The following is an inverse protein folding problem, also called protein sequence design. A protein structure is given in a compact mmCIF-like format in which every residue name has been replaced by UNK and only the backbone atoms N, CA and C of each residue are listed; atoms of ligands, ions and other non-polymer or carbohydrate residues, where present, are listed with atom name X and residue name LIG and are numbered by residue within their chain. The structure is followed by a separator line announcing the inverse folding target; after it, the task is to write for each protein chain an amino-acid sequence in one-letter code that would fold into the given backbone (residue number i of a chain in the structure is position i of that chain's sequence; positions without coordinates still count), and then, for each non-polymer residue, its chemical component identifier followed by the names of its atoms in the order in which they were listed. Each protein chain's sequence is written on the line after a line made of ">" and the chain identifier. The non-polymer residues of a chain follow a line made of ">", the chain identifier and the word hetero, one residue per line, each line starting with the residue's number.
data_IF_732656182196
#
_entry.id   IF_732656182196
#
_cell.length_a   1.000
_cell.length_b   1.000
_cell.length_c   1.000
_cell.angle_alpha   90.00
_cell.angle_beta   90.00
_cell.angle_gamma   90.00
#
_symmetry.space_group_name_H-M   'P 1'
#
loop_
_entity.id
_entity.type
_entity.pdbx_description
1 polymer ?
#
# COMPACT_ATOMS: atom_id res chain seq x y z
N UNK A 1 6.78 41.39 39.07
CA UNK A 1 7.38 39.75 39.23
C UNK A 1 6.74 39.26 38.07
N UNK A 2 7.99 39.01 36.94
CA UNK A 2 7.73 38.16 35.98
C UNK A 2 7.41 36.61 35.93
N UNK A 3 6.32 36.13 35.19
CA UNK A 3 5.72 34.72 35.60
C UNK A 3 6.62 33.95 34.63
N UNK A 4 7.62 33.20 34.82
CA UNK A 4 8.50 32.23 34.35
C UNK A 4 7.09 32.00 33.36
N UNK A 5 8.17 31.61 31.76
CA UNK A 5 7.63 30.68 31.11
C UNK A 5 7.56 29.09 31.41
N UNK A 6 6.38 28.74 31.68
CA UNK A 6 5.90 27.73 32.09
C UNK A 6 6.58 26.50 30.87
N UNK A 7 7.65 25.21 31.41
CA UNK A 7 7.83 24.72 30.79
C UNK A 7 6.95 23.95 29.47
N UNK A 8 8.07 23.38 28.51
CA UNK A 8 7.29 23.42 27.11
C UNK A 8 6.11 22.08 27.30
N UNK A 9 5.07 22.34 26.79
CA UNK A 9 3.94 21.64 26.51
C UNK A 9 3.96 21.18 25.16
N UNK A 10 4.50 19.71 25.35
CA UNK A 10 5.09 18.76 24.41
C UNK A 10 4.06 18.19 23.49
N UNK A 11 3.48 19.01 22.59
CA UNK A 11 2.36 18.72 22.22
C UNK A 11 2.57 17.25 21.37
N UNK A 12 2.76 16.27 21.55
CA UNK A 12 2.41 14.78 21.26
C UNK A 12 1.12 14.23 20.63
N UNK A 13 1.24 13.44 19.30
CA UNK A 13 0.04 12.92 19.03
C UNK A 13 -0.55 11.27 20.68
N UNK A 14 -2.28 11.89 20.57
CA UNK A 14 -2.19 10.52 21.77
C UNK A 14 -2.55 9.02 21.42
N UNK A 15 -2.81 8.37 21.52
CA UNK A 15 -3.59 7.04 21.42
C UNK A 15 -5.20 7.21 20.57
N UNK A 16 -5.45 8.15 21.70
CA UNK A 16 -6.85 8.04 20.66
C UNK A 16 -6.79 9.04 19.59
N UNK A 17 -6.53 9.98 19.14
CA UNK A 17 -6.11 10.79 18.32
C UNK A 17 -5.54 9.32 16.95
N UNK A 18 -4.62 8.25 17.26
CA UNK A 18 -3.96 7.58 16.54
C UNK A 18 -5.50 6.46 16.13
N UNK A 19 -6.16 5.80 17.36
CA UNK A 19 -7.74 4.93 17.09
C UNK A 19 -8.39 5.69 16.19
N UNK A 20 -8.46 7.30 16.59
CA UNK A 20 -9.81 8.05 15.26
C UNK A 20 -9.20 8.02 14.25
N UNK A 21 -7.98 8.29 13.74
CA UNK A 21 -7.19 8.57 12.35
C UNK A 21 -6.97 7.07 11.66
N UNK A 22 -7.39 5.85 12.51
CA UNK A 22 -7.27 4.58 12.26
C UNK A 22 -8.75 3.99 11.73
N UNK A 23 -9.59 4.54 12.35
CA UNK A 23 -10.97 3.76 12.21
C UNK A 23 -11.70 4.00 10.74
N UNK A 24 -11.06 5.30 9.74
CA UNK A 24 -11.46 5.32 8.82
C UNK A 24 -10.84 3.62 7.64
N UNK A 25 -9.21 3.93 7.94
CA UNK A 25 -8.85 3.14 7.52
C UNK A 25 -9.26 1.23 7.51
N UNK A 26 -9.58 1.43 8.87
CA UNK A 26 -10.05 -0.33 9.57
C UNK A 26 -11.17 -0.90 8.38
N UNK A 27 -12.18 0.31 8.31
CA UNK A 27 -13.20 0.45 7.70
C UNK A 27 -13.26 0.13 5.74
N UNK A 28 -11.71 1.04 5.37
CA UNK A 28 -11.35 0.60 4.01
C UNK A 28 -10.92 -0.84 4.04
N UNK A 29 -10.44 -1.35 4.50
CA UNK A 29 -9.46 -2.52 5.20
C UNK A 29 -10.72 -3.75 5.08
N UNK A 30 -11.94 -3.38 5.78
CA UNK A 30 -12.47 -4.65 6.05
C UNK A 30 -13.74 -4.88 4.34
N UNK A 31 -13.61 -3.81 3.69
CA UNK A 31 -14.21 -3.63 2.26
C UNK A 31 -13.58 -4.83 1.73
N UNK A 32 -12.01 -4.02 1.51
CA UNK A 32 -11.26 -4.57 0.66
C UNK A 32 -10.68 -6.40 0.94
N UNK A 33 -10.36 -6.39 1.91
CA UNK A 33 -10.04 -8.01 2.66
C UNK A 33 -11.44 -8.91 2.32
N UNK A 34 -12.40 -8.30 2.19
CA UNK A 34 -13.61 -8.83 2.08
C UNK A 34 -13.73 -9.97 0.46
N UNK A 35 -12.55 -9.05 -0.22
CA UNK A 35 -12.55 -9.61 -1.89
C UNK A 35 -11.59 -10.61 -1.62
N UNK A 36 -10.28 -10.38 -1.04
CA UNK A 36 -9.35 -11.14 -0.75
C UNK A 36 -10.13 -13.00 0.09
N UNK A 37 -11.04 -12.82 1.30
CA UNK A 37 -11.44 -13.73 1.45
C UNK A 37 -12.17 -14.30 0.76
N UNK A 38 -12.77 -14.15 -0.36
CA UNK A 38 -13.82 -14.67 -1.23
C UNK A 38 -12.70 -15.29 -2.25
N UNK A 39 -11.57 -14.89 -2.83
CA UNK A 39 -10.73 -15.67 -3.47
C UNK A 39 -9.92 -16.74 -3.27
N UNK A 40 -9.45 -16.51 -1.64
CA UNK A 40 -8.70 -17.45 -1.21
C UNK A 40 -9.92 -18.52 -0.79
N UNK A 41 -11.06 -18.72 -0.49
CA UNK A 41 -12.08 -19.72 -0.41
C UNK A 41 -12.63 -20.27 -2.13
N UNK A 42 -12.29 -19.05 -2.94
CA UNK A 42 -12.74 -19.57 -4.46
C UNK A 42 -11.46 -20.59 -4.43
N UNK A 43 -10.70 -20.25 -4.29
CA UNK A 43 -9.33 -21.16 -4.64
C UNK A 43 -9.06 -22.34 -3.79
N UNK A 44 -10.09 -22.98 -3.04
CA UNK A 44 -10.31 -24.06 -2.56
C UNK A 44 -9.60 -23.80 -0.47
N UNK A 45 -8.84 -23.10 -0.01
CA UNK A 45 -8.35 -22.59 1.21
C UNK A 45 -9.90 -22.85 2.15
N UNK A 46 -9.50 -23.13 3.17
CA UNK A 46 -10.36 -23.06 4.58
C UNK A 46 -10.67 -21.71 4.88
N UNK A 47 -11.61 -20.67 5.43
CA UNK A 47 -11.99 -19.54 5.83
C UNK A 47 -10.80 -19.53 6.95
N UNK A 48 -10.45 -20.70 7.83
CA UNK A 48 -9.41 -20.11 8.93
C UNK A 48 -8.10 -19.75 8.13
N UNK A 49 -7.64 -20.45 6.87
CA UNK A 49 -6.67 -20.26 6.21
C UNK A 49 -6.64 -18.84 6.06
N UNK A 50 -7.46 -18.43 5.12
CA UNK A 50 -7.49 -16.81 4.59
C UNK A 50 -7.48 -15.93 6.10
N UNK A 51 -8.16 -16.48 7.09
CA UNK A 51 -7.99 -15.35 7.97
C UNK A 51 -6.46 -15.93 8.80
N UNK A 52 -5.87 -16.92 8.42
CA UNK A 52 -4.18 -16.71 9.38
C UNK A 52 -3.41 -16.09 7.89
N UNK A 53 -3.48 -15.91 7.06
CA UNK A 53 -3.12 -15.31 5.80
C UNK A 53 -3.14 -14.17 5.92
N UNK A 54 -4.38 -13.36 6.41
CA UNK A 54 -4.35 -12.17 6.36
C UNK A 54 -4.23 -11.39 7.77
N UNK A 55 -4.43 -12.48 8.95
CA UNK A 55 -3.43 -12.10 9.97
C UNK A 55 -2.09 -12.27 10.13
N UNK A 56 -1.32 -12.56 9.60
CA UNK A 56 0.10 -13.02 9.66
C UNK A 56 0.67 -11.96 8.42
N UNK A 57 -0.24 -11.67 7.37
CA UNK A 57 0.68 -11.16 6.29
C UNK A 57 -0.43 -9.82 5.71
N UNK A 58 -0.36 -8.76 6.49
CA UNK A 58 -1.74 -7.42 5.63
C UNK A 58 -0.52 -6.74 4.33
N UNK A 59 -0.97 -7.32 3.33
CA UNK A 59 -0.19 -6.46 2.51
C UNK A 59 -0.90 -6.16 1.04
N UNK A 60 -2.35 -7.00 0.91
CA UNK A 60 -3.00 -7.18 0.11
C UNK A 60 -2.35 -7.46 -1.28
N UNK A 61 -2.13 -6.81 -2.62
CA UNK A 61 -1.45 -7.41 -3.02
C UNK A 61 -0.18 -8.83 -2.93
N UNK A 62 0.59 -8.42 -2.13
CA UNK A 62 1.13 -9.57 -1.39
C UNK A 62 0.68 -10.99 -1.04
N UNK A 63 -0.44 -10.85 -0.69
CA UNK A 63 -1.54 -12.06 -0.35
C UNK A 63 -1.88 -12.56 -1.47
N UNK A 64 -2.42 -11.89 -2.58
CA UNK A 64 -3.30 -12.59 -3.55
C UNK A 64 -1.77 -13.36 -4.62
N UNK A 65 -0.47 -12.59 -4.30
CA UNK A 65 0.16 -13.49 -4.74
C UNK A 65 0.98 -14.57 -4.24
N UNK A 66 1.03 -14.38 -2.71
CA UNK A 66 1.28 -15.82 -2.24
C UNK A 66 0.51 -16.96 -2.35
N UNK A 67 -1.11 -16.27 -2.28
CA UNK A 67 -2.32 -17.33 -2.46
C UNK A 67 -1.93 -18.15 -3.59
N UNK A 68 -1.60 -17.26 -4.74
CA UNK A 68 -1.79 -17.55 -5.93
C UNK A 68 -0.36 -18.92 -5.99
N UNK A 69 0.82 -18.59 -5.11
CA UNK A 69 2.05 -19.56 -4.88
C UNK A 69 1.29 -20.97 -4.10
N UNK A 70 1.10 -20.68 -3.13
CA UNK A 70 -0.06 -21.64 -2.54
C UNK A 70 -0.15 -22.85 -2.72
N UNK A 71 -1.30 -22.08 -4.29
CA UNK A 71 -2.89 -22.89 -5.03
C UNK A 71 -1.82 -23.81 -6.21
N UNK A 72 -0.48 -23.06 -6.63
CA UNK A 72 -0.04 -23.69 -7.48
C UNK A 72 1.07 -24.76 -6.86
N UNK A 73 1.12 -25.25 -6.07
CA UNK A 73 2.41 -25.62 -4.89
C UNK A 73 3.78 -25.14 -5.28
N UNK A 74 3.82 -23.99 -5.54
CA UNK A 74 5.30 -23.18 -5.32
C UNK A 74 5.77 -23.62 -4.55
N UNK A 75 7.20 -23.19 -3.99
CA UNK A 75 8.41 -23.71 -3.38
C UNK A 75 8.38 -22.46 -2.02
N UNK A 76 9.32 -22.77 -1.57
CA UNK A 76 9.34 -21.70 -0.52
C UNK A 76 10.31 -20.44 -1.21
N UNK A 77 11.19 -21.19 -1.78
CA UNK A 77 12.11 -19.81 -2.31
C UNK A 77 11.30 -19.23 -3.31
N UNK A 78 10.78 -19.30 -4.13
CA UNK A 78 9.18 -18.57 -4.88
C UNK A 78 8.50 -17.95 -4.35
N UNK A 79 8.25 -18.24 -3.05
CA UNK A 79 7.41 -17.39 -1.91
C UNK A 79 7.91 -16.28 -1.51
N UNK A 80 9.64 -16.17 -1.15
CA UNK A 80 10.48 -15.80 -0.48
C UNK A 80 10.57 -14.44 -1.62
N UNK A 81 11.32 -15.00 -2.56
CA UNK A 81 11.06 -13.92 -4.07
C UNK A 81 10.62 -13.16 -4.19
N UNK A 82 8.97 -13.84 -4.00
CA UNK A 82 7.84 -13.03 -4.54
C UNK A 82 7.21 -11.80 -3.69
N UNK A 83 7.63 -11.93 -2.06
CA UNK A 83 7.20 -11.28 -0.82
C UNK A 83 8.18 -10.38 -1.12
N UNK A 84 9.77 -10.35 -0.99
CA UNK A 84 10.60 -9.44 -1.06
C UNK A 84 10.44 -8.40 -2.55
N UNK A 85 10.05 -8.87 -3.41
CA UNK A 85 9.67 -7.68 -4.74
C UNK A 85 8.37 -7.46 -4.01
N UNK A 86 7.38 -7.69 -4.24
CA UNK A 86 6.05 -7.07 -3.84
C UNK A 86 5.94 -6.08 -3.20
N UNK A 87 6.71 -6.26 -1.74
CA UNK A 87 6.15 -5.31 -0.57
C UNK A 87 7.70 -4.65 -0.60
N UNK A 88 8.57 -4.87 -1.48
CA UNK A 88 9.95 -3.78 -1.12
C UNK A 88 9.43 -2.37 -0.66
N UNK A 89 8.52 -1.92 -1.52
CA UNK A 89 7.92 -0.69 -0.97
C UNK A 89 8.08 -0.17 0.48
N UNK A 90 7.55 -1.35 1.29
CA UNK A 90 7.69 -1.01 2.48
C UNK A 90 9.09 -0.62 3.47
N UNK A 91 10.11 -1.09 2.83
CA UNK A 91 11.40 -0.69 3.20
C UNK A 91 11.33 0.73 2.98
N UNK A 92 11.23 1.55 1.58
CA UNK A 92 10.75 2.66 1.47
C UNK A 92 10.37 4.11 2.59
N UNK A 93 9.13 3.20 2.33
CA UNK A 93 8.41 3.69 3.59
C UNK A 93 8.67 3.57 5.24
N UNK A 94 9.27 2.53 5.46
CA UNK A 94 10.08 2.49 7.07
C UNK A 94 10.87 2.93 6.94
N UNK A 95 11.79 3.35 6.00
CA UNK A 95 13.02 4.12 6.21
C UNK A 95 11.90 5.67 6.49
N UNK A 96 11.08 6.51 5.70
CA UNK A 96 10.62 7.74 5.66
C UNK A 96 10.08 7.29 7.06
N UNK A 97 8.85 7.00 7.82
CA UNK A 97 8.41 6.72 8.95
C UNK A 97 9.42 7.08 10.09
N UNK A 98 10.92 6.38 9.49
CA UNK A 98 12.15 6.13 10.78
C UNK A 98 12.35 8.06 11.20
N UNK A 99 12.05 8.63 10.40
CA UNK A 99 12.75 9.95 9.96
C UNK A 99 11.38 11.10 10.81
N UNK A 100 10.05 10.36 10.99
CA UNK A 100 9.25 11.23 11.65
C UNK A 100 8.38 10.54 13.07
N UNK A 101 9.31 9.07 13.17
CA UNK A 101 9.13 8.95 14.68
C UNK A 101 10.04 9.42 15.38
N UNK A 102 9.31 10.13 16.89
CA UNK A 102 10.16 11.14 18.04
C UNK A 102 10.48 9.43 18.50
N UNK A 103 11.22 10.30 19.49
CA UNK A 103 12.25 9.02 20.93
C UNK A 103 11.62 8.08 21.36
N UNK A 104 10.32 8.33 21.50
CA UNK A 104 9.68 7.40 22.22
C UNK A 104 9.36 5.92 21.94
N UNK A 105 9.65 6.03 20.00
CA UNK A 105 9.98 5.51 19.79
C UNK A 105 11.60 4.14 19.39
N UNK A 106 11.28 3.35 20.55
CA UNK A 106 12.66 2.79 20.83
C UNK A 106 12.92 1.41 20.03
N UNK A 107 13.92 0.96 20.00
CA UNK A 107 13.90 -0.36 19.34
C UNK A 107 13.50 -1.50 18.99
N UNK A 108 12.60 -1.77 20.03
CA UNK A 108 11.74 -3.00 20.13
C UNK A 108 10.34 -2.22 19.91
N UNK A 109 10.30 -1.29 19.85
CA UNK A 109 9.18 -1.08 19.69
C UNK A 109 8.84 -0.54 18.05
N UNK A 110 10.00 -0.12 17.45
CA UNK A 110 10.00 -0.15 16.16
C UNK A 110 9.92 -1.45 15.39
N UNK A 111 10.76 -2.55 15.89
CA UNK A 111 10.57 -4.13 15.61
C UNK A 111 9.07 -3.95 15.84
N UNK A 112 8.38 -4.75 16.83
CA UNK A 112 7.04 -4.72 17.30
C UNK A 112 5.55 -4.10 15.90
N UNK A 113 6.07 -2.63 15.77
CA UNK A 113 5.16 -1.59 15.46
C UNK A 113 5.34 -1.48 13.56
N UNK A 114 6.71 -2.43 12.87
CA UNK A 114 6.79 -2.21 11.88
C UNK A 114 6.06 -3.48 10.87
N UNK A 115 5.45 -4.51 11.87
CA UNK A 115 4.12 -4.97 11.21
C UNK A 115 2.89 -4.50 10.86
N UNK A 116 2.29 -3.11 11.73
CA UNK A 116 2.09 -2.14 10.90
C UNK A 116 1.73 -1.18 10.51
N UNK A 117 3.29 -1.11 9.44
CA UNK A 117 3.31 -0.39 8.30
C UNK A 117 2.64 -1.03 6.80
N UNK A 118 1.96 -0.22 6.70
CA UNK A 118 0.92 -0.38 5.11
C UNK A 118 1.12 1.14 4.57
N UNK A 119 0.78 0.94 3.20
CA UNK A 119 0.35 2.20 2.59
C UNK A 119 -0.20 2.96 3.08
N UNK A 120 -1.76 3.08 3.89
CA UNK A 120 -2.28 3.91 4.49
C UNK A 120 -1.92 4.65 5.61
N UNK A 121 -1.75 3.53 6.14
CA UNK A 121 -1.34 4.36 7.91
C UNK A 121 -0.37 4.86 7.86
N UNK A 122 0.85 4.38 6.42
CA UNK A 122 1.80 5.16 6.33
C UNK A 122 1.82 6.41 5.66
N UNK A 123 0.78 6.61 4.50
CA UNK A 123 -0.35 7.72 4.22
C UNK A 123 -0.12 8.91 5.20
N UNK A 124 -1.00 8.61 6.53
CA UNK A 124 -2.18 9.40 7.60
C UNK A 124 -0.69 9.94 8.37
N UNK A 125 0.23 8.56 8.92
CA UNK A 125 1.67 9.02 9.91
C UNK A 125 2.41 10.17 9.49
N UNK A 126 3.16 10.11 7.93
CA UNK A 126 3.74 10.75 7.20
C UNK A 126 3.13 12.17 6.79
N UNK A 127 2.01 12.18 6.97
CA UNK A 127 1.11 13.39 6.80
C UNK A 127 1.06 14.13 7.96
N UNK A 128 1.15 13.48 8.88
CA UNK A 128 1.28 14.54 10.68
C UNK A 128 2.11 15.99 10.26
N UNK A 129 1.64 16.81 11.33
CA UNK A 129 2.71 17.87 10.86
C UNK A 129 3.65 17.79 12.41
N UNK A 130 3.43 17.22 13.04
CA UNK A 130 4.62 16.85 13.99
C UNK A 130 5.22 15.73 14.38
N UNK A 131 6.30 15.07 14.37
CA UNK A 131 6.73 13.91 14.96
C UNK A 131 5.50 13.00 15.72
N UNK A 132 5.98 11.82 15.84
CA UNK A 132 4.76 10.91 16.39
C UNK A 132 5.56 10.04 17.02
N UNK A 133 5.20 9.73 18.06
CA UNK A 133 5.09 8.50 19.15
C UNK A 133 4.09 6.88 19.36
N UNK A 134 5.33 6.48 19.65
CA UNK A 134 4.72 5.32 19.68
C UNK A 134 3.24 4.26 20.29
N UNK A 135 3.09 5.27 20.60
CA UNK A 135 1.27 5.65 21.30
C UNK A 135 0.49 5.44 20.45
N UNK A 136 0.39 6.90 19.53
CA UNK A 136 0.03 7.68 18.37
C UNK A 136 -0.07 6.15 17.13
N UNK A 137 1.36 5.40 16.94
CA UNK A 137 1.39 4.99 15.91
C UNK A 137 0.84 3.87 15.95
N UNK A 138 0.87 2.95 17.57
CA UNK A 138 -0.14 1.66 17.55
C UNK A 138 -1.49 1.76 17.45
N UNK A 139 -2.19 3.09 18.14
CA UNK A 139 -3.54 3.30 18.14
C UNK A 139 -4.27 3.48 16.30
N UNK A 140 -3.35 4.03 15.48
CA UNK A 140 -3.30 3.85 14.16
C UNK A 140 -3.51 2.40 13.57
N UNK A 141 -2.74 1.61 13.67
CA UNK A 141 -2.49 0.09 13.80
C UNK A 141 -3.69 -0.68 14.04
N UNK A 142 -4.12 -0.48 14.73
CA UNK A 142 -4.78 -1.49 15.47
C UNK A 142 -6.24 -2.12 14.61
N UNK A 143 -7.02 -0.74 14.48
CA UNK A 143 -8.47 -0.65 14.04
C UNK A 143 -8.03 -0.95 12.59
N UNK A 144 -7.04 -0.50 12.04
CA UNK A 144 -6.59 -1.36 10.28
C UNK A 144 -6.89 -2.76 10.22
N UNK A 145 -5.80 -3.19 10.67
CA UNK A 145 -5.46 -4.61 11.42
C UNK A 145 -6.86 -5.61 11.53
N UNK A 146 -7.43 -5.15 12.49
CA UNK A 146 -8.99 -5.63 12.53
C UNK A 146 -9.81 -5.74 11.88
N UNK A 147 -10.03 -4.46 10.73
CA UNK A 147 -10.92 -4.18 10.20
C UNK A 147 -10.30 -5.77 8.66
N UNK A 148 -8.71 -5.37 8.72
CA UNK A 148 -8.47 -6.39 7.76
C UNK A 148 -8.97 -7.82 7.70
N UNK A 149 -8.41 -8.56 8.94
CA UNK A 149 -8.65 -9.65 9.28
C UNK A 149 -10.40 -9.77 9.52
N UNK A 150 -10.99 -9.22 9.48
CA UNK A 150 -12.48 -8.96 9.85
C UNK A 150 -12.94 -9.51 8.43
N UNK A 151 -13.08 -8.36 7.53
CA UNK A 151 -13.45 -8.06 6.09
C UNK A 151 -12.86 -9.68 5.45
N UNK A 152 -11.74 -9.96 5.86
CA UNK A 152 -11.44 -11.71 5.10
C UNK A 152 -11.95 -12.43 5.46
N UNK A 153 -12.63 -12.63 6.85
CA UNK A 153 -13.15 -13.62 7.79
C UNK A 153 -14.57 -13.60 7.09
N UNK A 154 -15.21 -12.28 6.87
CA UNK A 154 -16.52 -12.29 6.47
C UNK A 154 -16.86 -12.75 5.30
N UNK A 155 -15.87 -12.31 3.96
CA UNK A 155 -15.30 -12.59 2.80
C UNK A 155 -15.75 -13.98 2.19
N UNK A 156 -14.62 -14.56 3.27
CA UNK A 156 -14.47 -15.87 3.40
C UNK A 156 -15.82 -16.57 3.72
N UNK A 157 -16.48 -16.63 4.31
CA UNK A 157 -17.83 -16.88 5.24
C UNK A 157 -18.85 -16.41 4.24
N UNK A 158 -19.38 -15.17 3.86
CA UNK A 158 -20.48 -15.12 3.37
C UNK A 158 -20.29 -14.38 1.95
N UNK A 159 -19.22 -14.16 1.19
CA UNK A 159 -18.88 -13.72 0.28
C UNK A 159 -19.55 -14.44 -1.32
N UNK A 160 -20.32 -16.20 -1.15
CA UNK A 160 -20.84 -16.12 -1.78
C UNK A 160 -22.55 -15.63 -1.80
N UNK A 161 -22.75 -15.30 -1.28
CA UNK A 161 -24.32 -14.44 -0.86
C UNK A 161 -24.26 -13.30 -1.32
N UNK A 162 -23.06 -12.73 -1.82
CA UNK A 162 -23.20 -11.45 -1.99
C UNK A 162 -23.05 -11.20 -3.64
N UNK A 163 -24.07 -10.48 -4.65
CA UNK A 163 -23.97 -10.41 -5.74
C UNK A 163 -22.72 -9.59 -6.29
N UNK A 164 -22.20 -10.05 -7.17
CA UNK A 164 -20.63 -10.07 -7.84
C UNK A 164 -20.24 -8.06 -8.17
N UNK A 165 -21.61 -7.43 -8.67
CA UNK A 165 -21.82 -6.32 -8.88
C UNK A 165 -21.16 -5.70 -7.59
N UNK A 166 -21.56 -5.93 -5.88
CA UNK A 166 -21.44 -5.04 -4.88
C UNK A 166 -19.77 -5.50 -4.23
N UNK A 167 -19.55 -6.83 -4.78
CA UNK A 167 -18.21 -7.29 -4.37
C UNK A 167 -16.93 -5.82 -5.02
N UNK A 168 -17.46 -6.04 -6.41
CA UNK A 168 -16.81 -5.17 -7.62
C UNK A 168 -16.78 -3.91 -7.16
N UNK A 169 -17.58 -3.27 -7.07
CA UNK A 169 -18.10 -1.58 -6.22
C UNK A 169 -17.08 -1.56 -4.81
N UNK A 170 -17.03 -2.62 -4.24
CA UNK A 170 -15.85 -2.41 -2.67
C UNK A 170 -14.61 -2.53 -2.81
N UNK A 171 -14.18 -3.20 -4.14
CA UNK A 171 -12.43 -2.97 -4.58
C UNK A 171 -12.01 -1.51 -5.07
N UNK A 172 -12.72 -0.49 -5.25
CA UNK A 172 -12.50 0.34 -5.78
C UNK A 172 -12.50 2.21 -5.21
N UNK A 173 -12.80 0.85 -3.34
CA UNK A 173 -12.58 1.59 -2.32
C UNK A 173 -11.35 2.05 -1.73
N UNK A 174 -10.32 1.23 -2.02
CA UNK A 174 -8.72 1.19 -1.72
C UNK A 174 -8.27 2.78 -2.47
N UNK A 175 -8.51 2.62 -3.41
CA UNK A 175 -7.94 3.63 -4.68
C UNK A 175 -8.34 4.85 -4.83
N UNK A 176 -9.44 4.88 -4.17
CA UNK A 176 -10.44 5.98 -3.27
C UNK A 176 -9.39 6.56 -2.00
N UNK A 177 -8.83 5.58 -1.02
CA UNK A 177 -8.30 6.21 -0.14
C UNK A 177 -7.26 6.86 -0.57
N UNK A 178 -6.43 5.90 -1.82
CA UNK A 178 -4.84 6.59 -2.37
C UNK A 178 -5.23 7.71 -3.00
N UNK A 179 -6.11 8.34 -3.51
CA UNK A 179 -6.54 9.31 -4.11
C UNK A 179 -6.86 10.62 -2.58
N UNK A 180 -7.44 10.03 -1.94
CA UNK A 180 -7.48 10.68 -0.32
C UNK A 180 -6.29 11.71 0.21
N UNK A 181 -5.38 10.61 0.24
CA UNK A 181 -4.03 11.15 0.63
C UNK A 181 -3.06 11.80 -0.45
N UNK A 182 -3.37 11.51 -1.69
CA UNK A 182 -2.41 11.70 -2.93
C UNK A 182 -3.09 13.22 -2.83
N UNK A 183 -4.11 13.61 -3.29
CA UNK A 183 -4.99 15.16 -3.89
C UNK A 183 -4.59 15.89 -2.79
N UNK A 184 -4.88 15.72 -1.75
CA UNK A 184 -4.71 17.17 -0.88
C UNK A 184 -3.52 18.05 -0.75
N UNK A 185 -2.52 17.19 -0.63
CA UNK A 185 -0.85 17.28 -1.01
C UNK A 185 -0.53 17.69 -2.65
N UNK A 186 -0.69 16.98 -3.54
CA UNK A 186 -0.78 17.10 -4.65
C UNK A 186 -1.40 18.69 -5.10
N UNK A 187 -2.54 18.99 -4.79
CA UNK A 187 -3.19 20.48 -4.79
C UNK A 187 -2.64 21.87 -4.08
N UNK A 188 -1.42 21.33 -3.20
CA UNK A 188 -0.69 22.26 -2.56
C UNK A 188 0.54 22.63 -2.65
N UNK A 189 0.94 21.57 -3.48
CA UNK A 189 2.42 21.51 -3.90
C UNK A 189 2.95 20.89 -5.57
N UNK A 190 3.20 21.66 -6.06
CA UNK A 190 3.64 21.64 -7.48
C UNK A 190 4.40 20.22 -7.63
N UNK A 191 5.23 20.05 -6.69
CA UNK A 191 6.46 19.29 -6.76
C UNK A 191 5.73 17.63 -6.63
N UNK A 192 5.00 17.50 -5.80
CA UNK A 192 4.16 16.40 -5.23
C UNK A 192 2.98 16.31 -6.42
N UNK A 193 2.45 16.93 -7.05
CA UNK A 193 1.58 16.45 -8.00
C UNK A 193 2.37 16.47 -9.57
N UNK A 194 4.05 17.05 -9.73
CA UNK A 194 4.06 16.36 -10.92
C UNK A 194 4.64 15.29 -10.85
N UNK A 195 5.70 14.62 -9.65
CA UNK A 195 5.86 13.88 -9.43
C UNK A 195 5.28 12.33 -9.48
N UNK A 196 3.66 12.87 -8.87
CA UNK A 196 2.54 11.70 -8.49
C UNK A 196 2.17 11.67 -10.35
N UNK A 197 1.63 12.47 -10.98
CA UNK A 197 1.79 12.32 -12.78
C UNK A 197 2.54 11.47 -13.11
N UNK A 198 3.87 11.80 -13.01
CA UNK A 198 5.00 11.09 -13.41
C UNK A 198 4.80 9.64 -13.38
N UNK A 199 4.78 9.42 -12.00
CA UNK A 199 4.82 7.67 -11.42
C UNK A 199 3.51 7.43 -11.87
N UNK A 200 2.61 7.99 -12.15
CA UNK A 200 1.46 7.19 -12.80
C UNK A 200 1.53 6.84 -14.44
N UNK A 201 1.96 8.02 -15.11
CA UNK A 201 2.29 7.46 -16.37
C UNK A 201 3.51 6.49 -16.86
N UNK A 202 4.87 6.14 -15.80
CA UNK A 202 5.17 5.64 -15.75
C UNK A 202 5.44 3.99 -15.84
N UNK A 203 4.47 4.30 -14.33
CA UNK A 203 3.53 2.59 -14.60
C UNK A 203 2.52 2.21 -15.73
N UNK A 204 1.76 3.07 -16.15
CA UNK A 204 1.05 3.17 -17.42
C UNK A 204 1.96 2.00 -18.36
N UNK A 205 3.36 3.11 -18.79
CA UNK A 205 3.72 2.57 -19.29
C UNK A 205 4.42 1.00 -19.11
N UNK A 206 4.60 0.66 -18.08
CA UNK A 206 5.53 -0.33 -18.27
C UNK A 206 4.29 -1.56 -17.54
N UNK A 207 3.19 -1.16 -17.57
CA UNK A 207 1.96 -1.89 -17.55
C UNK A 207 1.76 -2.55 -19.12
N UNK A 208 1.34 -1.66 -19.99
CA UNK A 208 0.77 -1.60 -21.26
C UNK A 208 1.69 -1.68 -23.02
N UNK A 209 2.91 -1.74 -22.05
CA UNK A 209 4.47 -1.92 -23.20
C UNK A 209 4.53 -3.21 -23.36
N UNK A 210 3.99 -4.16 -24.10
CA UNK A 210 4.38 -5.64 -23.86
C UNK A 210 5.54 -6.22 -23.60
N UNK A 211 6.90 -5.67 -24.19
CA UNK A 211 8.17 -5.95 -23.67
C UNK A 211 8.53 -5.58 -22.18
N UNK A 212 8.12 -4.93 -21.25
CA UNK A 212 8.22 -4.57 -20.13
C UNK A 212 7.21 -5.17 -19.00
N UNK A 213 6.04 -5.51 -19.50
CA UNK A 213 4.84 -6.11 -18.69
C UNK A 213 5.44 -7.83 -18.36
N UNK A 214 6.05 -7.83 -19.66
CA UNK A 214 6.45 -9.17 -19.56
C UNK A 214 7.91 -9.68 -18.99
N UNK A 215 8.65 -8.70 -18.73
CA UNK A 215 9.75 -9.01 -17.86
C UNK A 215 10.04 -8.09 -16.77
N UNK A 216 8.94 -7.42 -15.93
CA UNK A 216 9.33 -6.51 -14.96
C UNK A 216 7.91 -6.98 -14.27
N UNK A 217 8.03 -7.56 -12.77
CA UNK A 217 6.64 -7.92 -12.25
C UNK A 217 6.06 -6.79 -11.66
N UNK A 218 4.59 -6.75 -11.30
CA UNK A 218 4.01 -5.61 -10.78
C UNK A 218 4.63 -4.76 -9.60
N UNK A 219 5.05 -5.70 -8.63
CA UNK A 219 6.05 -5.02 -7.81
C UNK A 219 7.21 -4.22 -7.93
N UNK A 220 7.79 -4.64 -8.94
CA UNK A 220 9.12 -3.88 -9.83
C UNK A 220 9.02 -2.54 -10.34
N UNK A 221 7.68 -2.82 -11.18
CA UNK A 221 7.01 -1.62 -11.94
C UNK A 221 6.75 -0.30 -10.77
N UNK A 222 6.21 -0.71 -9.95
CA UNK A 222 5.76 -0.04 -9.20
C UNK A 222 7.06 1.08 -8.42
N UNK A 223 8.19 0.35 -8.13
CA UNK A 223 9.15 0.56 -7.43
C UNK A 223 9.67 1.72 -8.32
N UNK A 224 9.78 1.18 -9.33
CA UNK A 224 11.17 1.91 -10.57
C UNK A 224 9.95 2.95 -11.01
N UNK A 225 9.00 3.02 -11.12
CA UNK A 225 7.91 4.18 -11.19
C UNK A 225 8.11 5.18 -9.79
N UNK A 226 7.72 4.75 -8.89
CA UNK A 226 7.80 5.45 -7.71
C UNK A 226 9.38 6.32 -7.38
N UNK A 227 10.30 5.24 -7.35
CA UNK A 227 11.94 5.85 -7.12
C UNK A 227 12.19 6.77 -8.53
N UNK A 228 11.49 6.88 -10.35
CA UNK A 228 11.85 7.33 -11.27
C UNK A 228 11.30 8.97 -10.69
N UNK A 229 10.13 8.57 -10.40
CA UNK A 229 9.26 10.47 -10.30
C UNK A 229 9.37 11.00 -9.35
N UNK A 230 10.32 10.14 -8.57
CA UNK A 230 10.64 10.74 -6.90
C UNK A 230 11.72 11.88 -7.11
N UNK A 231 13.00 10.96 -7.54
CA UNK A 231 14.05 11.54 -8.70
C UNK A 231 13.46 12.88 -9.15
N UNK A 232 13.03 12.72 -9.91
CA UNK A 232 12.36 14.34 -11.07
C UNK A 232 11.97 14.92 -10.36
N UNK A 233 11.20 14.65 -8.86
CA UNK A 233 10.66 15.67 -7.80
C UNK A 233 11.81 16.35 -7.15
N UNK A 234 12.69 15.51 -7.18
CA UNK A 234 13.87 16.48 -6.20
C UNK A 234 14.25 17.37 -7.27
N UNK A 235 15.14 16.74 -8.66
CA UNK A 235 15.46 17.86 -9.80
C UNK A 235 14.86 19.14 -9.40
N UNK A 236 13.04 18.72 -9.93
CA UNK A 236 12.07 20.11 -10.22
C UNK A 236 11.83 21.11 -9.02
N UNK A 237 12.03 20.46 -7.38
CA UNK A 237 12.34 21.23 -6.12
C UNK A 237 13.80 22.25 -6.27
N UNK A 238 14.58 21.37 -6.77
CA UNK A 238 16.35 22.08 -7.15
C UNK A 238 16.26 23.30 -7.94
N UNK A 239 15.86 22.92 -8.74
CA UNK A 239 15.48 24.16 -10.12
C UNK A 239 14.35 25.51 -9.47
N UNK A 240 12.83 24.86 -8.75
CA UNK A 240 12.13 25.95 -7.95
C UNK A 240 12.92 26.67 -6.88
N UNK A 241 13.49 26.04 -6.42
CA UNK A 241 14.41 26.98 -5.18
C UNK A 241 16.14 27.59 -5.35
N UNK A 242 16.48 26.90 -6.33
CA UNK A 242 17.97 27.93 -7.01
C UNK A 242 19.12 27.01 -5.88
N UNK A 243 18.78 26.05 -5.33
CA UNK A 243 20.12 24.91 -4.26
C UNK A 243 20.69 24.08 -5.09
N UNK A 244 21.90 23.54 -5.23
CA UNK A 244 22.59 22.38 -6.20
C UNK A 244 22.68 21.76 -4.92
N UNK A 245 21.54 20.77 -4.96
CA UNK A 245 21.73 19.24 -3.92
C UNK A 245 21.54 18.20 -4.85
N UNK A 246 21.32 18.33 -6.05
CA UNK A 246 20.29 17.20 -7.03
C UNK A 246 21.70 16.32 -7.13
N UNK A 247 22.64 16.10 -7.58
CA UNK A 247 23.68 14.81 -7.94
C UNK A 247 23.98 13.48 -6.93
N UNK A 248 23.65 14.17 -5.75
CA UNK A 248 23.75 12.64 -4.50
C UNK A 248 22.01 12.01 -4.67
N UNK A 249 21.37 12.43 -4.26
CA UNK A 249 19.69 11.94 -4.63
C UNK A 249 19.90 11.59 -5.88
N UNK A 250 20.25 11.83 -6.83
CA UNK A 250 19.95 11.38 -8.40
C UNK A 250 21.05 9.70 -8.48
N UNK A 251 21.81 10.21 -7.92
CA UNK A 251 23.04 9.04 -7.94
C UNK A 251 22.78 7.51 -7.05
N UNK A 252 22.04 7.80 -5.88
CA UNK A 252 21.26 7.10 -5.04
C UNK A 252 19.99 6.33 -5.48
N UNK A 253 19.07 7.10 -6.08
CA UNK A 253 18.05 6.69 -6.85
C UNK A 253 18.59 5.93 -7.91
N UNK A 254 19.47 6.30 -8.82
CA UNK A 254 19.57 5.58 -10.08
C UNK A 254 20.84 4.47 -9.33
N UNK A 255 20.97 3.93 -8.57
CA UNK A 255 22.21 3.14 -8.07
C UNK A 255 20.48 1.99 -7.64
N UNK A 256 19.81 2.87 -6.62
CA UNK A 256 18.63 2.15 -6.30
C UNK A 256 17.53 1.04 -7.37
N UNK A 257 17.17 2.01 -8.48
CA UNK A 257 16.84 1.57 -9.74
C UNK A 257 17.62 0.69 -10.12
N UNK A 258 19.18 0.92 -10.04
CA UNK A 258 19.76 -0.13 -11.17
C UNK A 258 20.09 -1.68 -10.38
N UNK A 259 20.30 -1.20 -9.00
CA UNK A 259 20.17 -2.73 -8.21
C UNK A 259 18.76 -3.12 -7.84
N UNK A 260 18.06 -2.51 -8.35
CA UNK A 260 16.38 -3.59 -8.47
C UNK A 260 16.47 -4.06 -10.03
N UNK A 261 16.84 -3.22 -10.70
CA UNK A 261 16.66 -3.90 -12.61
C UNK A 261 17.57 -5.05 -12.32
N UNK A 262 18.79 -5.27 -11.62
CA UNK A 262 19.93 -6.40 -11.45
C UNK A 262 19.26 -7.28 -10.84
N UNK A 263 18.52 -7.15 -9.59
CA UNK A 263 18.03 -8.03 -8.69
C UNK A 263 16.49 -8.37 -9.58
N UNK A 264 16.14 -8.00 -10.16
CA UNK A 264 14.89 -8.21 -10.91
C UNK A 264 15.08 -9.46 -11.38
N UNK A 265 14.50 -10.70 -10.91
CA UNK A 265 14.91 -12.16 -11.77
C UNK A 265 13.76 -11.68 -13.06
N UNK A 266 14.14 -12.68 -14.07
CA UNK A 266 13.03 -12.89 -15.30
C UNK A 266 12.05 -14.01 -14.65
N UNK A 267 11.87 -13.62 -13.09
CA UNK A 267 11.13 -14.65 -12.26
C UNK A 267 8.68 -13.99 -13.31
N UNK A 268 9.10 -14.50 -14.21
CA UNK A 268 7.39 -15.18 -14.87
C UNK A 268 6.95 -15.49 -13.23
N UNK A 269 5.89 -14.01 -12.75
CA UNK A 269 4.98 -14.60 -11.57
C UNK A 269 4.19 -15.80 -12.84
N UNK A 270 3.82 -16.60 -12.11
CA UNK A 270 2.89 -17.91 -13.28
C UNK A 270 1.30 -17.40 -13.40
N UNK A 271 1.20 -16.99 -14.52
CA UNK A 271 -0.05 -16.46 -14.92
C UNK A 271 -0.50 -17.56 -14.35
N UNK A 272 -1.57 -16.83 -13.47
CA UNK A 272 -2.65 -17.22 -13.23
C UNK A 272 -3.41 -18.30 -14.08
N UNK A 273 -3.08 -19.42 -13.79
CA UNK A 273 -3.23 -20.67 -14.83
C UNK A 273 -4.50 -20.68 -14.72
N UNK A 274 -4.96 -20.44 -16.37
CA UNK A 274 -6.55 -21.23 -16.48
C UNK A 274 -7.59 -21.96 -15.63
N UNK A 275 -8.71 -21.70 -15.10
CA UNK A 275 -9.23 -22.26 -14.24
C UNK A 275 -9.78 -23.46 -14.71
N UNK A 276 -8.79 -24.53 -14.85
CA UNK A 276 -8.83 -26.16 -14.78
C UNK A 276 -10.13 -26.19 -13.88
N UNK A 277 -11.41 -26.48 -13.82
CA UNK A 277 -12.41 -26.87 -13.16
C UNK A 277 -11.88 -28.00 -12.26
N UNK A 278 -10.64 -28.49 -12.48
CA UNK A 278 -10.47 -29.80 -11.67
C UNK A 278 -9.99 -29.24 -9.89
N UNK A 279 -11.17 -28.83 -9.61
CA UNK A 279 -11.38 -28.84 -8.20
C UNK A 279 -10.19 -29.42 -7.45
N UNK A 280 -9.14 -28.61 -6.61
CA UNK A 280 -8.67 -29.39 -4.91
C UNK A 280 -10.29 -28.93 -4.21
N UNK A 281 -10.65 -29.94 -4.16
CA UNK A 281 -11.99 -30.34 -3.26
C UNK A 281 -11.34 -30.76 -1.96
N UNK A 282 -10.51 -29.35 -1.42
CA UNK A 282 -10.52 -29.88 0.13
C UNK A 282 -9.48 -28.64 0.54
N UNK A 283 -9.73 -28.33 1.77
CA UNK A 283 -8.43 -27.53 2.22
C UNK A 283 -7.35 -27.53 1.69
N UNK A 284 -5.94 -26.57 1.08
CA UNK A 284 -5.01 -26.91 1.30
C UNK A 284 -4.16 -27.90 2.57
N UNK A 285 -3.79 -29.03 2.59
CA UNK A 285 -2.69 -29.39 3.18
C UNK A 285 -1.82 -28.89 3.87
N UNK A 286 -2.18 -28.82 5.69
CA UNK A 286 -1.45 -28.26 6.16
C UNK A 286 0.02 -28.18 6.58
N UNK A 287 0.57 -29.11 5.99
CA UNK A 287 2.11 -29.56 5.78
C UNK A 287 2.62 -28.83 5.00
N UNK A 288 1.99 -27.76 3.61
CA UNK A 288 2.53 -27.45 2.72
C UNK A 288 2.09 -26.19 2.82
N UNK A 289 0.94 -25.69 3.44
CA UNK A 289 0.47 -24.30 3.76
C UNK A 289 0.95 -23.76 4.87
N UNK A 290 1.78 -24.27 5.92
CA UNK A 290 1.81 -23.74 7.26
C UNK A 290 3.51 -23.46 6.96
N UNK A 291 4.25 -24.70 6.05
CA UNK A 291 5.83 -23.53 6.03
C UNK A 291 5.84 -22.38 5.05
N UNK A 292 4.80 -22.24 3.65
CA UNK A 292 4.32 -20.93 3.26
C UNK A 292 4.04 -20.12 3.79
N UNK A 293 3.34 -20.38 4.56
CA UNK A 293 2.53 -18.74 5.25
C UNK A 293 3.71 -18.45 6.38
N UNK A 294 4.50 -18.77 7.20
CA UNK A 294 5.27 -19.06 7.95
C UNK A 294 6.42 -18.42 7.22
N UNK A 295 6.88 -18.36 5.98
CA UNK A 295 7.51 -17.81 4.99
C UNK A 295 7.38 -16.60 4.40
N UNK A 296 5.94 -16.56 3.89
CA UNK A 296 5.04 -15.33 3.40
C UNK A 296 5.31 -14.12 4.60
N UNK A 297 5.05 -14.39 6.09
CA UNK A 297 4.36 -13.60 7.11
C UNK A 297 6.14 -12.81 7.52
N UNK A 298 7.22 -13.73 7.56
CA UNK A 298 8.61 -13.55 8.12
C UNK A 298 9.49 -12.84 6.94
N UNK A 299 9.35 -13.05 5.30
CA UNK A 299 9.24 -12.21 4.64
C UNK A 299 9.48 -10.87 4.68
N UNK A 300 7.98 -11.18 4.13
CA UNK A 300 7.30 -9.63 4.25
C UNK A 300 7.49 -8.63 5.66
N UNK A 301 7.40 -9.29 7.01
CA UNK A 301 7.89 -8.53 8.64
C UNK A 301 9.83 -7.56 8.21
N UNK A 302 10.12 -9.27 8.02
CA UNK A 302 11.92 -8.75 7.71
C UNK A 302 11.68 -6.99 6.58
N UNK A 303 11.27 -7.06 5.61
CA UNK A 303 11.25 -5.97 4.77
C UNK A 303 10.59 -4.99 5.42
N UNK A 304 9.78 -4.49 6.01
CA UNK A 304 9.36 -3.75 7.13
C UNK A 304 9.98 -3.63 8.39
N UNK A 305 10.65 -4.28 8.84
CA UNK A 305 11.37 -4.28 10.51
C UNK A 305 12.65 -3.50 10.09
N UNK A 306 13.86 -4.01 8.79
CA UNK A 306 14.78 -3.96 9.15
C UNK A 306 15.20 -2.09 8.69
N UNK A 307 14.11 -1.68 7.93
CA UNK A 307 14.60 -0.98 7.33
C UNK A 307 14.03 0.23 8.58
N UNK A 308 13.14 0.28 8.92
CA UNK A 308 12.22 1.03 10.26
C UNK A 308 13.61 1.09 11.72
N UNK A 309 14.00 -0.13 11.87
CA UNK A 309 14.36 -0.38 13.11
C UNK A 309 15.95 0.04 13.31
N UNK A 310 16.51 0.15 11.86
CA UNK A 310 17.92 0.66 11.50
C UNK A 310 18.04 2.01 11.42
N UNK A 311 17.30 2.60 10.41
CA UNK A 311 17.48 3.93 10.18
C UNK A 311 17.11 4.90 11.40
N UNK A 312 17.73 5.04 11.92
CA UNK A 312 17.43 6.04 13.20
C UNK A 312 18.23 7.57 13.25
N UNK A 313 19.15 7.68 12.49
CA UNK A 313 20.07 8.62 12.63
C UNK A 313 18.94 9.66 11.52
N UNK A 314 18.66 10.89 11.68
CA UNK A 314 18.39 11.75 10.66
C UNK A 314 18.54 12.06 9.56
N UNK A 315 18.51 11.98 8.41
CA UNK A 315 18.67 12.62 7.39
C UNK A 315 19.22 13.20 7.43
N UNK A 316 20.79 13.87 7.34
CA UNK A 316 21.05 15.49 7.13
C UNK A 316 20.79 15.98 5.62
N UNK A 317 20.86 15.62 4.47
CA UNK A 317 21.25 15.85 3.31
C UNK A 317 19.37 16.66 2.94
N UNK A 318 19.61 17.65 2.64
CA UNK A 318 18.33 17.91 2.37
C UNK A 318 17.69 17.25 0.74
N UNK A 319 18.47 17.36 -0.39
CA UNK A 319 17.88 16.50 -1.17
C UNK A 319 17.51 14.89 -0.94
N UNK A 320 18.27 14.10 -0.12
CA UNK A 320 17.93 12.94 0.79
C UNK A 320 16.55 12.98 1.08
N UNK A 321 16.34 13.85 2.15
CA UNK A 321 15.42 14.15 2.66
C UNK A 321 14.16 14.36 1.83
N UNK A 322 14.13 15.37 1.05
CA UNK A 322 13.02 15.31 -0.38
C UNK A 322 12.62 14.39 -0.64
N UNK A 323 13.78 13.04 -1.44
CA UNK A 323 13.13 11.93 -2.35
C UNK A 323 12.31 11.30 -1.04
N UNK A 324 13.06 10.98 0.26
CA UNK A 324 12.06 10.23 1.18
C UNK A 324 10.50 11.16 1.15
N UNK A 325 10.39 12.11 1.13
CA UNK A 325 9.18 12.97 1.34
C UNK A 325 8.30 12.58 0.24
N UNK A 326 8.97 12.65 -0.95
CA UNK A 326 7.79 12.06 -2.60
C UNK A 326 7.49 10.97 -2.58
N UNK A 327 8.82 10.24 -2.39
CA UNK A 327 8.46 8.66 -1.89
C UNK A 327 6.80 8.04 -1.70
N UNK A 328 5.88 8.39 -0.73
CA UNK A 328 4.14 8.20 -0.27
C UNK A 328 3.76 8.76 -1.51
N UNK A 329 4.06 9.30 -2.46
CA UNK A 329 2.84 10.23 -3.17
C UNK A 329 3.08 9.75 -5.08
N UNK A 330 4.53 9.28 -4.51
CA UNK A 330 4.94 8.46 -5.89
C UNK A 330 4.58 7.15 -5.95
N UNK A 331 4.90 6.00 -4.89
CA UNK A 331 3.96 5.16 -4.82
C UNK A 331 2.58 4.65 -5.04
N UNK A 332 1.82 5.61 -4.17
CA UNK A 332 0.66 5.67 -4.34
C UNK A 332 -0.06 5.73 -5.25
N UNK A 333 0.69 6.55 -6.18
CA UNK A 333 0.26 7.27 -7.41
C UNK A 333 0.40 6.30 -8.25
N UNK A 334 1.79 5.45 -8.37
CA UNK A 334 1.95 3.92 -9.45
C UNK A 334 1.09 3.25 -9.06
N UNK A 335 0.73 2.84 -7.68
CA UNK A 335 -0.24 1.35 -7.19
C UNK A 335 -1.73 1.99 -7.80
N UNK A 336 -1.92 3.20 -8.09
CA UNK A 336 -3.41 3.89 -8.33
C UNK A 336 -4.23 3.85 -10.01
N UNK A 337 -3.12 4.04 -10.71
CA UNK A 337 -2.56 3.42 -11.79
C UNK A 337 -2.01 2.36 -12.84
N UNK A 338 -2.23 1.76 -13.91
CA UNK A 338 -3.86 1.52 -14.51
C UNK A 338 -4.56 0.75 -13.67
N UNK A 339 -4.36 0.43 -11.96
CA UNK A 339 -4.51 -0.52 -11.71
C UNK A 339 -6.31 -0.48 -11.05
N UNK A 340 -6.81 0.92 -10.68
CA UNK A 340 -8.25 1.60 -10.14
C UNK A 340 -9.26 0.86 -11.32
N UNK A 341 -8.74 1.23 -12.70
CA UNK A 341 -9.35 1.11 -14.10
C UNK A 341 -9.94 -0.35 -13.97
N UNK A 342 -9.58 -1.70 -14.01
CA UNK A 342 -9.67 -2.66 -13.61
C UNK A 342 -9.99 -3.06 -12.20
N UNK A 343 -10.29 -2.68 -11.13
CA UNK A 343 -10.71 -2.43 -9.57
C UNK A 343 -12.30 -3.15 -9.87
N UNK A 344 -13.20 -3.07 -11.20
CA UNK A 344 -14.64 -2.97 -10.84
C UNK A 344 -14.43 -4.27 -11.99
N UNK A 345 -15.53 -4.77 -12.29
CA UNK A 345 -16.16 -5.43 -13.14
C UNK A 345 -16.37 -5.01 -14.75
N UNK A 346 -16.55 -3.43 -14.59
CA UNK A 346 -16.64 -2.41 -15.85
C UNK A 346 -15.39 -1.48 -15.60
N UNK A 347 -14.63 -1.11 -17.23
CA UNK A 347 -13.84 -0.02 -16.77
C UNK A 347 -14.59 1.64 -16.84
N UNK A 348 -16.14 1.73 -17.02
CA UNK A 348 -16.82 2.64 -17.04
C UNK A 348 -16.89 3.00 -15.57
N UNK A 349 -17.67 1.71 -14.95
CA UNK A 349 -17.76 1.67 -13.36
C UNK A 349 -16.75 2.13 -12.62
N UNK A 350 -15.51 0.93 -12.80
CA UNK A 350 -14.16 2.01 -12.48
C UNK A 350 -13.44 3.57 -12.46
N UNK A 351 -14.01 3.87 -13.80
CA UNK A 351 -13.99 5.64 -14.21
C UNK A 351 -14.40 6.18 -13.36
N UNK A 352 -16.00 6.07 -13.04
CA UNK A 352 -17.03 6.99 -12.13
C UNK A 352 -15.93 7.02 -10.94
N UNK A 353 -16.00 5.82 -10.43
CA UNK A 353 -15.78 5.78 -9.20
C UNK A 353 -14.39 6.57 -8.92
N UNK A 354 -13.50 6.64 -9.41
CA UNK A 354 -12.70 7.32 -9.65
C UNK A 354 -12.64 8.98 -9.97
N UNK A 355 -13.38 9.55 -10.90
CA UNK A 355 -13.50 10.74 -10.88
C UNK A 355 -14.60 11.05 -9.61
N UNK A 356 -14.99 10.37 -9.05
CA UNK A 356 -16.08 11.16 -7.56
C UNK A 356 -14.78 11.33 -6.43
N UNK A 357 -13.72 9.86 -6.37
CA UNK A 357 -12.73 10.23 -5.62
C UNK A 357 -11.60 10.91 -5.82
N UNK A 358 -11.63 11.78 -7.36
CA UNK A 358 -10.90 12.84 -7.51
C UNK A 358 -11.60 13.99 -6.99
N UNK A 359 -12.69 13.78 -7.07
CA UNK A 359 -13.53 15.44 -6.84
C UNK A 359 -13.30 15.29 -4.81
N UNK A 360 -13.65 14.24 -4.30
CA UNK A 360 -13.49 14.20 -2.67
C UNK A 360 -12.42 14.83 -2.30
N UNK A 361 -11.03 14.09 -3.33
CA UNK A 361 -10.29 14.08 -2.71
C UNK A 361 -9.67 15.97 -2.62
N UNK A 362 -9.88 15.99 -3.81
CA UNK A 362 -9.66 17.09 -4.40
C UNK A 362 -10.41 18.75 -3.30
N UNK A 363 -11.47 18.46 -3.02
CA UNK A 363 -12.46 18.87 -1.52
C UNK A 363 -11.71 19.07 -0.07
N UNK A 364 -10.78 17.74 -0.12
CA UNK A 364 -9.90 17.34 1.52
C UNK A 364 -11.02 16.85 2.20
N UNK A 365 -11.98 16.04 1.42
CA UNK A 365 -13.01 15.23 2.00
C UNK A 365 -12.43 14.18 3.07
N UNK A 366 -12.52 13.61 4.13
CA UNK A 366 -12.18 12.42 4.72
C UNK A 366 -11.85 11.55 3.85
N UNK A 367 -10.67 10.52 4.58
CA UNK A 367 -10.66 9.33 3.51
C UNK A 367 -11.92 8.51 3.65
N UNK A 368 -12.99 8.41 4.60
CA UNK A 368 -13.81 7.62 4.76
C UNK A 368 -14.84 7.79 3.48
N UNK A 369 -15.27 9.21 3.65
CA UNK A 369 -15.63 10.20 2.80
C UNK A 369 -15.77 9.51 1.13
N UNK A 370 -14.15 9.45 0.62
CA UNK A 370 -13.85 9.82 -0.48
C UNK A 370 -13.93 7.56 -0.47
N UNK A 371 -13.50 7.10 -0.25
CA UNK A 371 -13.58 5.65 -0.14
C UNK A 371 -15.01 5.20 -0.75
N UNK A 372 -16.25 5.74 0.84
CA UNK A 372 -17.54 5.33 0.34
C UNK A 372 -18.07 6.04 -0.90
N UNK A 373 -17.56 7.24 -1.03
CA UNK A 373 -18.28 7.87 -2.52
C UNK A 373 -17.52 7.24 -3.47
N UNK A 374 -16.48 6.66 -4.03
CA UNK A 374 -16.03 5.85 -4.94
C UNK A 374 -16.69 4.58 -5.36
N UNK A 375 -16.87 4.14 -3.80
CA UNK A 375 -17.29 2.73 -3.90
C UNK A 375 -19.32 3.12 -4.35
N UNK A 376 -19.87 3.89 -3.84
CA UNK A 376 -21.22 3.97 -4.11
C UNK A 376 -21.27 4.61 -5.84
N UNK A 377 -20.31 5.45 -6.47
CA UNK A 377 -20.63 6.03 -7.63
C UNK A 377 -20.09 4.51 -8.14
N UNK A 378 -19.69 4.42 -8.57
CA UNK A 378 -19.16 2.80 -9.07
C UNK A 378 -19.86 1.80 -8.88
N UNK A 379 -21.28 2.01 -7.43
CA UNK A 379 -22.10 0.74 -7.83
C UNK A 379 -23.12 1.34 -8.36
N UNK A 380 -23.39 2.91 -8.25
CA UNK A 380 -24.84 3.24 -9.14
C UNK A 380 -24.48 3.07 -10.30
N UNK A 381 -22.95 3.25 -11.09
CA UNK A 381 -22.72 2.82 -12.15
C UNK A 381 -22.72 1.79 -12.63
N UNK A 382 -22.71 1.00 -11.81
CA UNK A 382 -22.45 -0.76 -12.04
C UNK A 382 -23.96 -1.42 -12.26
N UNK A 383 -24.58 -0.74 -11.76
CA UNK A 383 -25.88 -1.25 -11.63
C UNK A 383 -27.05 -0.53 -12.67
N UNK A 384 -26.41 0.61 -13.00
CA UNK A 384 -27.57 1.48 -14.33
C UNK A 384 -26.89 0.60 -15.39
N UNK A 385 -25.64 0.70 -15.91
CA UNK A 385 -24.93 -0.32 -16.57
C UNK A 385 -25.71 -1.91 -16.92
N UNK A 386 -26.61 -2.41 -16.07
CA UNK A 386 -27.00 -3.87 -16.09
C UNK A 386 -28.13 -4.00 -16.59
N UNK A 387 -28.68 -2.38 -16.50
CA UNK A 387 -30.29 -2.01 -17.50
C UNK A 387 -29.98 -1.17 -18.74
N UNK A 388 -28.82 -1.16 -19.31
CA UNK A 388 -28.64 -0.53 -20.77
C UNK A 388 -27.99 -1.33 -21.11
#
# INVERSE_FOLDING_TARGET
>A
MADSPKETDFKGYTLGEGVRDGLPIGLGYLSVSFTFGILAVSKGLSWIQAGLISLLNITSAGQVAGLGIMTTAGGILAMIISQIVINLRYSLMGISLSQKADKSMTPLLRMLLAYGITDEIFGVAVSKKYEFGARYFFGLTVLPILGWVAGTVIGALLGQIFPPFLTNALAIGIYGMFVSIVMPKAKHDKVILTSSLLSCIVSVLLFYIPFLSEHITSGFAIIIAAVAAALTGVIVRDKLSGKQGTVIAVITGVILVACIFILAPSYKVPEAAEVTNEGISGALDNKIFIPLLITMAVTTYLVRMIPFTLFRKKLEKPSIKAFFDYIPYTVLSAMTFPAILYATGSVISAAIGFAVALVLGFFERSLIVVAVGACLASLVAGVVMMYI
#
